data_IF_790241097413
#
_entry.id   IF_790241097413
#
_cell.length_a   1.000
_cell.length_b   1.000
_cell.length_c   1.000
_cell.angle_alpha   90.00
_cell.angle_beta   90.00
_cell.angle_gamma   90.00
#
_symmetry.space_group_name_H-M   'P 1'
#
loop_
_entity.id
_entity.type
_entity.pdbx_description
1 polymer ?
#
# COMPACT_ATOMS: atom_id res chain seq x y z
N UNK A 1 1.71 18.07 -13.77
CA UNK A 1 1.98 16.99 -14.60
C UNK A 1 1.63 15.19 -13.99
N UNK A 2 0.74 14.63 -13.90
CA UNK A 2 0.28 13.90 -13.84
C UNK A 2 0.80 12.33 -14.37
N UNK A 3 1.72 11.94 -14.07
CA UNK A 3 2.51 11.08 -14.37
C UNK A 3 1.91 9.37 -14.52
N UNK A 4 0.54 9.23 -14.72
CA UNK A 4 0.18 8.09 -14.36
C UNK A 4 0.85 6.80 -15.39
N UNK A 5 1.20 5.71 -14.38
CA UNK A 5 1.80 4.64 -14.88
C UNK A 5 0.55 3.49 -14.87
N UNK A 6 0.14 3.35 -16.97
CA UNK A 6 -0.81 2.22 -16.63
C UNK A 6 0.03 0.56 -17.02
N UNK A 7 -0.30 -0.24 -16.69
CA UNK A 7 -0.12 -1.54 -16.38
C UNK A 7 -1.37 -2.51 -17.25
N UNK A 8 -0.72 -3.34 -17.93
CA UNK A 8 -2.05 -4.15 -18.65
C UNK A 8 -1.44 -5.97 -18.32
N UNK A 9 -2.19 -6.41 -18.13
CA UNK A 9 -2.08 -8.05 -17.70
C UNK A 9 -2.92 -8.98 -18.64
N UNK A 10 -2.34 -10.17 -18.68
CA UNK A 10 -3.52 -11.23 -19.63
C UNK A 10 -3.78 -12.24 -18.45
N UNK A 11 -5.34 -12.34 -18.49
CA UNK A 11 -5.83 -13.42 -17.44
C UNK A 11 -5.09 -15.19 -17.50
N UNK A 12 -3.99 -15.41 -16.60
CA UNK A 12 -3.85 -16.18 -15.98
C UNK A 12 -2.43 -16.94 -15.38
N UNK A 13 -0.87 -16.04 -16.28
CA UNK A 13 0.16 -16.05 -15.35
C UNK A 13 0.29 -14.71 -14.60
N UNK A 14 -0.53 -13.93 -14.79
CA UNK A 14 0.07 -12.25 -13.84
C UNK A 14 -0.65 -12.43 -12.26
N UNK A 15 -1.27 -13.15 -11.79
CA UNK A 15 -1.95 -12.83 -10.44
C UNK A 15 -0.40 -13.16 -9.51
N UNK A 16 0.24 -14.44 -10.04
CA UNK A 16 1.34 -14.04 -9.14
C UNK A 16 2.27 -12.96 -9.35
N UNK A 17 2.27 -12.44 -10.21
CA UNK A 17 3.11 -11.34 -10.14
C UNK A 17 2.54 -10.36 -9.18
N UNK A 18 1.22 -9.85 -9.55
CA UNK A 18 0.15 -8.98 -9.23
C UNK A 18 0.32 -9.46 -7.06
N UNK A 19 0.12 -10.47 -7.12
CA UNK A 19 0.45 -10.43 -5.65
C UNK A 19 1.81 -10.02 -5.11
N UNK A 20 3.00 -10.56 -5.90
CA UNK A 20 3.70 -9.66 -5.35
C UNK A 20 4.53 -8.85 -5.51
N UNK A 21 4.05 -7.79 -6.27
CA UNK A 21 3.28 -6.53 -6.37
C UNK A 21 3.10 -5.83 -5.21
N UNK A 22 1.85 -6.48 -4.70
CA UNK A 22 0.84 -5.79 -3.91
C UNK A 22 1.58 -6.27 -2.33
N UNK A 23 2.73 -7.75 -2.39
CA UNK A 23 3.35 -7.85 -0.62
C UNK A 23 3.91 -6.69 -0.88
N UNK A 24 5.21 -6.49 -1.74
CA UNK A 24 6.13 -5.21 -1.78
C UNK A 24 5.53 -3.98 -1.47
N UNK A 25 4.61 -3.33 -2.01
CA UNK A 25 4.16 -2.21 -1.97
C UNK A 25 3.45 -2.51 -0.08
N UNK A 26 2.81 -3.50 0.12
CA UNK A 26 2.67 -3.70 1.38
C UNK A 26 3.80 -3.75 2.54
N UNK A 27 4.66 -3.66 2.32
CA UNK A 27 5.80 -3.84 3.02
C UNK A 27 6.61 -2.97 3.51
N UNK A 28 6.37 -1.74 2.21
CA UNK A 28 6.96 -0.61 1.87
C UNK A 28 5.99 0.37 2.53
N UNK A 29 4.66 0.24 2.93
CA UNK A 29 4.43 1.13 3.46
C UNK A 29 4.37 0.61 4.64
N UNK A 30 4.39 -0.68 5.10
CA UNK A 30 4.58 -1.35 6.86
C UNK A 30 6.12 -0.41 7.22
N UNK A 31 6.81 0.13 6.17
CA UNK A 31 7.97 0.67 7.14
C UNK A 31 7.49 2.07 7.03
N UNK A 32 6.91 2.80 6.33
CA UNK A 32 6.32 4.27 6.63
C UNK A 32 5.53 4.03 7.54
N UNK A 33 4.39 3.64 7.74
CA UNK A 33 3.78 3.92 8.53
C UNK A 33 4.97 3.38 10.19
N UNK A 34 6.02 2.54 10.27
CA UNK A 34 6.58 1.99 11.22
C UNK A 34 7.15 3.53 11.73
N UNK A 35 7.96 3.57 10.17
CA UNK A 35 8.71 5.45 11.02
C UNK A 35 7.65 6.72 11.23
N UNK A 36 6.49 6.41 11.21
CA UNK A 36 5.74 7.78 11.26
C UNK A 36 4.99 6.98 12.84
N UNK A 37 5.31 5.93 13.12
CA UNK A 37 4.57 5.60 14.21
C UNK A 37 5.70 6.70 15.47
N UNK A 38 6.89 5.61 15.06
CA UNK A 38 8.52 6.34 16.19
C UNK A 38 8.58 7.69 15.88
N UNK A 39 8.21 8.28 14.91
CA UNK A 39 8.35 9.88 14.75
C UNK A 39 7.11 10.42 15.65
N UNK A 40 6.06 10.08 15.88
CA UNK A 40 4.47 10.86 16.27
C UNK A 40 4.78 10.20 17.57
N UNK A 41 4.65 9.32 18.00
CA UNK A 41 4.42 8.31 19.53
C UNK A 41 5.33 7.69 19.85
N UNK A 42 6.42 7.46 19.13
CA UNK A 42 7.92 6.82 20.11
C UNK A 42 7.51 5.38 20.29
N UNK A 43 7.03 5.19 19.66
CA UNK A 43 6.03 3.46 19.55
C UNK A 43 5.71 3.29 18.57
N UNK A 44 5.94 1.78 18.59
CA UNK A 44 6.16 0.36 17.22
C UNK A 44 4.80 0.73 16.85
N UNK A 45 4.34 0.15 15.65
CA UNK A 45 3.41 1.00 14.62
C UNK A 45 2.25 -0.22 15.42
N UNK A 46 2.60 -1.19 15.70
CA UNK A 46 2.14 -2.45 15.66
C UNK A 46 1.23 -2.29 17.29
N UNK A 47 1.93 -1.68 18.38
CA UNK A 47 1.67 -1.39 19.70
C UNK A 47 0.75 -0.19 20.00
N UNK A 48 0.15 0.42 18.45
CA UNK A 48 -0.64 1.54 18.56
C UNK A 48 -1.48 1.31 18.82
N UNK A 49 -2.96 2.01 19.79
CA UNK A 49 -3.99 2.15 19.76
C UNK A 49 -4.76 2.15 18.15
N UNK A 50 -6.13 1.37 17.81
CA UNK A 50 -6.81 1.84 16.85
C UNK A 50 -6.90 3.31 16.18
N UNK A 51 -6.93 4.04 17.08
CA UNK A 51 -7.22 5.76 16.74
C UNK A 51 -6.05 6.22 16.14
N UNK A 52 -4.56 6.22 16.95
CA UNK A 52 -3.31 6.84 16.26
C UNK A 52 -2.97 5.65 14.77
N UNK A 53 -3.27 4.47 14.58
CA UNK A 53 -2.96 3.63 13.39
C UNK A 53 -3.90 4.46 12.52
N UNK A 54 -5.01 4.79 12.87
CA UNK A 54 -6.25 5.58 11.77
C UNK A 54 -5.26 6.75 11.26
N UNK A 55 -4.95 7.94 12.23
CA UNK A 55 -4.43 8.78 12.31
C UNK A 55 -3.28 8.50 10.82
N UNK A 56 -1.97 8.21 11.70
CA UNK A 56 -1.11 7.43 10.31
C UNK A 56 -1.63 7.08 8.95
N UNK A 57 -2.83 6.10 9.09
CA UNK A 57 -3.20 5.35 7.70
C UNK A 57 -4.00 6.15 6.72
N UNK A 58 -4.74 7.52 7.40
CA UNK A 58 -5.28 8.68 6.95
C UNK A 58 -3.68 9.33 6.41
N UNK A 59 -3.26 9.53 7.09
CA UNK A 59 -1.51 10.34 6.49
C UNK A 59 -1.14 9.66 5.53
N UNK A 60 -1.07 8.83 5.28
CA UNK A 60 -0.02 7.55 4.55
C UNK A 60 -0.82 6.23 4.30
N UNK A 61 -2.05 6.82 3.17
CA UNK A 61 -3.03 5.89 2.24
C UNK A 61 -2.26 4.96 1.62
N UNK A 62 -2.78 3.81 1.87
CA UNK A 62 -2.14 2.48 0.97
C UNK A 62 -3.08 2.70 -0.33
N UNK A 63 -3.07 3.03 -1.73
CA UNK A 63 -4.18 3.44 -2.89
C UNK A 63 -3.65 2.57 -3.85
N UNK A 64 -3.96 1.60 -3.52
CA UNK A 64 -4.15 0.26 -4.70
C UNK A 64 -5.35 0.67 -5.48
N UNK A 65 -5.16 1.03 -6.79
CA UNK A 65 -5.84 0.89 -7.71
C UNK A 65 -5.73 -0.31 -8.77
N UNK A 66 -6.42 -1.36 -8.60
CA UNK A 66 -6.58 -2.41 -9.44
C UNK A 66 -7.50 -1.61 -11.12
N UNK A 67 -6.63 -1.20 -11.78
CA UNK A 67 -7.23 -1.01 -13.14
C UNK A 67 -7.78 -2.16 -13.07
N UNK A 68 -9.03 -2.62 -13.54
CA UNK A 68 -9.65 -3.79 -14.09
C UNK A 68 -9.35 -4.06 -15.77
N UNK A 69 -9.15 -4.89 -15.76
CA UNK A 69 -8.81 -5.42 -17.53
C UNK A 69 -9.96 -5.07 -18.28
N UNK A 70 -10.14 -4.08 -19.15
CA UNK A 70 -11.36 -3.74 -20.04
C UNK A 70 -11.72 -5.56 -20.53
N UNK A 71 -12.28 -6.19 -19.97
CA UNK A 71 -13.39 -7.11 -21.56
C UNK A 71 -13.77 -6.65 -22.46
N UNK A 72 -12.54 -6.66 -23.83
CA UNK A 72 -13.00 -6.69 -25.45
C UNK A 72 -12.77 -8.39 -25.42
#
# INVERSE_FOLDING_TARGET
QKAIISLKNDRGTNYKAYLAVYNALHAAYEELWEASSQAQFGKSYEELPVEQKRSIRVAIPLIISEAEPTAF
#
